data_IF_076182658371
#
_entry.id   IF_076182658371
#
_cell.length_a   1.000
_cell.length_b   1.000
_cell.length_c   1.000
_cell.angle_alpha   90.00
_cell.angle_beta   90.00
_cell.angle_gamma   90.00
#
_symmetry.space_group_name_H-M   'P 1'
#
loop_
_entity.id
_entity.type
_entity.pdbx_description
1 polymer ?
#
# COMPACT_ATOMS: atom_id res chain seq x y z
N UNK A 1 5.34 6.46 0.26
CA UNK A 1 4.64 5.66 -1.13
C UNK A 1 5.65 5.47 -2.38
N UNK A 2 6.77 5.89 -2.28
CA UNK A 2 8.14 5.34 -2.99
C UNK A 2 8.40 4.31 -3.24
N UNK A 3 8.11 3.82 -2.23
CA UNK A 3 8.56 2.04 -2.05
C UNK A 3 7.68 1.18 -2.77
N UNK A 4 6.51 1.44 -2.90
CA UNK A 4 5.38 0.98 -3.62
C UNK A 4 5.67 0.36 -4.93
N UNK A 5 6.38 1.82 -5.43
CA UNK A 5 6.37 2.03 -7.04
C UNK A 5 7.72 1.48 -7.39
N UNK A 6 8.46 1.63 -6.27
CA UNK A 6 9.93 0.84 -6.80
C UNK A 6 9.89 -0.41 -6.73
N UNK A 7 8.62 -1.39 -5.73
CA UNK A 7 8.63 -2.49 -5.80
C UNK A 7 8.21 -3.22 -6.95
N UNK A 8 7.19 -2.31 -7.60
CA UNK A 8 5.98 -2.64 -8.60
C UNK A 8 6.52 -2.17 -10.17
N UNK A 9 6.96 -1.30 -10.24
CA UNK A 9 7.84 -0.82 -11.12
C UNK A 9 6.50 0.34 -11.77
N UNK A 10 5.45 -1.00 -12.13
CA UNK A 10 3.63 -0.27 -12.93
C UNK A 10 2.97 -0.26 -11.31
N UNK A 11 2.84 1.04 -10.86
CA UNK A 11 2.18 1.17 -9.41
C UNK A 11 0.53 1.44 -10.46
N UNK A 12 -0.58 0.99 -10.40
CA UNK A 12 -1.77 1.30 -10.55
C UNK A 12 -2.57 1.68 -9.39
N UNK A 13 -2.76 3.24 -9.51
CA UNK A 13 -3.84 3.69 -8.43
C UNK A 13 -5.18 3.87 -9.32
N UNK A 14 -6.50 3.34 -8.12
CA UNK A 14 -7.78 3.56 -8.70
C UNK A 14 -8.46 3.76 -7.61
N UNK A 15 -9.66 4.01 -8.13
CA UNK A 15 -10.97 4.84 -7.52
C UNK A 15 -11.34 3.70 -7.09
N UNK A 16 -11.83 2.98 -6.21
CA UNK A 16 -12.46 1.87 -5.86
C UNK A 16 -14.31 2.32 -6.28
N UNK A 17 -14.69 3.64 -6.29
CA UNK A 17 -15.74 4.19 -6.53
C UNK A 17 -15.35 5.61 -6.57
N UNK A 18 -16.42 6.17 -7.09
CA UNK A 18 -16.46 7.60 -7.21
C UNK A 18 -16.65 8.30 -6.10
N UNK A 19 -15.18 9.37 -5.77
CA UNK A 19 -15.38 9.99 -4.54
C UNK A 19 -14.29 9.70 -3.33
N UNK A 20 -13.84 7.75 -3.66
CA UNK A 20 -13.38 7.37 -2.62
C UNK A 20 -11.54 8.21 -2.69
N UNK A 21 -10.60 7.37 -1.89
CA UNK A 21 -9.53 7.66 -1.73
C UNK A 21 -8.86 7.13 -2.28
N UNK A 22 -7.80 7.53 -3.43
CA UNK A 22 -7.05 6.71 -4.47
C UNK A 22 -6.45 5.52 -3.47
N UNK A 23 -6.75 3.93 -4.07
CA UNK A 23 -6.29 3.10 -3.52
C UNK A 23 -5.40 2.03 -4.49
N UNK A 24 -3.96 1.58 -4.39
CA UNK A 24 -3.20 0.90 -5.05
C UNK A 24 -3.54 -0.13 -5.30
N UNK A 25 -3.98 -0.91 -6.65
CA UNK A 25 -4.36 -1.50 -7.19
C UNK A 25 -3.20 -2.84 -6.79
N UNK A 26 -3.55 -3.89 -6.49
CA UNK A 26 -2.51 -4.94 -6.56
C UNK A 26 -3.51 -6.21 -7.70
N UNK A 27 -2.71 -6.21 -8.98
CA UNK A 27 -3.07 -6.79 -9.66
C UNK A 27 -2.52 -8.89 -9.39
N UNK A 28 -1.51 -8.35 -9.02
CA UNK A 28 -0.12 -9.55 -9.19
C UNK A 28 -0.75 -10.45 -7.37
N UNK A 29 -1.78 -10.57 -6.90
CA UNK A 29 -2.06 -11.50 -5.44
C UNK A 29 -1.72 -12.92 -5.50
N UNK A 30 -1.52 -13.59 -6.34
CA UNK A 30 -1.18 -14.75 -6.81
C UNK A 30 0.34 -15.19 -6.03
N UNK A 31 1.34 -14.74 -6.35
CA UNK A 31 2.60 -14.09 -5.65
C UNK A 31 2.77 -13.98 -3.76
N UNK A 32 2.80 -15.04 -3.20
CA UNK A 32 2.91 -14.36 -1.81
C UNK A 32 3.90 -13.89 -1.58
N UNK A 33 4.87 -14.09 -2.00
CA UNK A 33 6.79 -13.36 -1.57
C UNK A 33 6.37 -12.31 -2.23
N UNK A 34 5.64 -11.35 -3.06
CA UNK A 34 5.34 -10.32 -4.05
C UNK A 34 4.48 -9.59 -3.07
N UNK A 35 4.01 -10.01 -2.63
CA UNK A 35 2.73 -9.59 -1.65
C UNK A 35 3.48 -9.10 -0.23
N UNK A 36 4.11 -10.34 0.59
CA UNK A 36 4.66 -9.82 1.21
C UNK A 36 6.25 -8.77 1.47
N UNK A 37 6.66 -8.58 -0.17
CA UNK A 37 7.31 -7.79 0.08
C UNK A 37 7.13 -6.76 -0.59
N UNK A 38 5.77 -6.16 -0.68
CA UNK A 38 4.91 -5.39 -1.14
C UNK A 38 4.70 -4.29 0.24
N UNK A 39 3.94 -5.32 0.87
CA UNK A 39 3.31 -4.84 2.24
C UNK A 39 4.62 -3.94 3.09
N UNK A 40 6.21 -5.48 3.15
CA UNK A 40 6.55 -4.86 3.90
C UNK A 40 7.14 -3.32 3.54
N UNK A 41 7.57 -3.30 1.95
CA UNK A 41 8.24 -1.86 1.59
C UNK A 41 6.81 -0.63 1.91
N UNK A 42 5.72 -0.78 1.64
CA UNK A 42 4.42 0.33 2.34
C UNK A 42 4.22 0.50 3.92
N UNK A 43 4.97 -0.74 4.35
CA UNK A 43 4.44 -0.58 6.07
C UNK A 43 5.28 0.24 6.51
N UNK A 44 6.74 0.05 6.39
CA UNK A 44 7.50 1.09 7.10
C UNK A 44 7.14 2.15 6.68
N UNK A 45 6.71 2.63 5.33
CA UNK A 45 6.41 3.84 4.95
C UNK A 45 4.66 4.46 5.50
N UNK A 46 4.35 3.83 6.28
CA UNK A 46 3.07 3.91 6.81
C UNK A 46 3.32 4.56 7.83
N UNK A 47 2.20 5.86 7.93
CA UNK A 47 2.33 7.64 9.28
C UNK A 47 1.66 6.33 10.35
N UNK A 48 3.19 5.93 11.26
CA UNK A 48 2.94 5.64 12.45
C UNK A 48 1.41 5.96 13.29
N UNK A 49 1.03 4.82 13.49
CA UNK A 49 -0.61 4.97 13.81
C UNK A 49 -1.17 5.48 14.96
N UNK A 50 -1.33 7.15 14.98
CA UNK A 50 -1.59 8.11 15.73
C UNK A 50 -1.57 7.30 17.05
N UNK A 51 -0.65 7.52 17.59
CA UNK A 51 -0.56 7.09 19.24
C UNK A 51 -2.43 7.19 19.86
N UNK A 52 -3.06 6.46 20.35
CA UNK A 52 -4.25 6.67 20.75
C UNK A 52 -3.70 6.81 22.05
N UNK A 53 -4.26 8.34 22.22
CA UNK A 53 -3.98 9.05 23.85
C UNK A 53 -4.58 8.00 24.89
N UNK A 54 -3.89 7.98 25.32
CA UNK A 54 -3.63 7.20 26.91
C UNK A 54 -4.74 8.15 27.71
N UNK A 55 -5.76 7.43 27.67
CA UNK A 55 -6.80 8.68 28.62
C UNK A 55 -6.13 8.93 30.14
#
# INVERSE_FOLDING_TARGET
>A
MQSAIDYMQDVIYELPYEGAKEMLLVDNVDNKDYLKGLFNAIFDELPVPKSKKKK
#
